data_IF_864734914289
#
_entry.id   IF_864734914289
#
_cell.length_a   1.000
_cell.length_b   1.000
_cell.length_c   1.000
_cell.angle_alpha   90.00
_cell.angle_beta   90.00
_cell.angle_gamma   90.00
#
_symmetry.space_group_name_H-M   'P 1'
#
loop_
_entity.id
_entity.type
_entity.pdbx_description
1 polymer ?
#
# COMPACT_ATOMS: atom_id res chain seq x y z
N UNK A 1 -25.67 -17.17 -9.00
CA UNK A 1 -24.84 -16.31 -9.37
C UNK A 1 -25.23 -15.06 -8.19
N UNK A 2 -24.29 -14.63 -7.10
CA UNK A 2 -24.34 -13.64 -6.81
C UNK A 2 -23.13 -12.86 -7.18
N UNK A 3 -24.15 -11.49 -7.29
CA UNK A 3 -23.60 -10.39 -7.80
C UNK A 3 -22.64 -9.93 -6.73
N UNK A 4 -21.52 -9.41 -7.77
CA UNK A 4 -20.35 -8.77 -7.38
C UNK A 4 -20.16 -7.15 -7.48
N UNK A 5 -20.14 -6.63 -6.32
CA UNK A 5 -20.30 -5.03 -6.29
C UNK A 5 -21.52 -4.32 -6.35
N UNK A 6 -21.47 -2.81 -6.42
CA UNK A 6 -22.90 -2.32 -6.17
C UNK A 6 -24.40 -2.60 -7.12
N UNK A 7 -25.33 -2.70 -6.77
CA UNK A 7 -26.90 -3.12 -8.00
C UNK A 7 -28.38 -2.33 -7.03
N UNK A 8 -28.80 -2.18 -7.90
CA UNK A 8 -29.83 -1.32 -7.86
C UNK A 8 -31.25 -2.65 -7.74
N UNK A 9 -32.41 -2.99 -6.48
CA UNK A 9 -33.46 -3.61 -6.56
C UNK A 9 -34.43 -2.96 -5.80
N UNK A 10 -35.55 -2.88 -7.12
CA UNK A 10 -36.43 -2.27 -6.14
C UNK A 10 -35.95 -1.00 -5.35
N UNK A 11 -35.58 -0.04 -6.25
CA UNK A 11 -35.62 1.51 -5.87
C UNK A 11 -34.45 1.58 -4.92
N UNK A 12 -33.83 0.52 -4.13
CA UNK A 12 -32.78 0.36 -2.67
C UNK A 12 -31.49 -0.07 -3.49
N UNK A 13 -30.36 0.33 -3.14
CA UNK A 13 -29.33 0.31 -3.28
C UNK A 13 -28.30 -1.14 -2.58
N UNK A 14 -27.42 -1.97 -2.79
CA UNK A 14 -27.30 -2.77 -2.23
C UNK A 14 -25.86 -3.17 -2.83
N UNK A 15 -25.19 -3.22 -1.99
CA UNK A 15 -23.58 -4.13 -1.93
C UNK A 15 -23.68 -5.90 -1.47
N UNK A 16 -23.51 -6.62 -3.00
CA UNK A 16 -23.64 -8.37 -2.35
C UNK A 16 -25.35 -8.47 -2.31
N UNK A 17 -25.51 -8.68 -0.94
CA UNK A 17 -26.50 -9.08 -0.53
C UNK A 17 -26.70 -8.21 0.76
N UNK A 18 -26.08 -7.01 1.38
CA UNK A 18 -26.45 -6.14 1.94
C UNK A 18 -26.94 -4.60 1.27
N UNK A 19 -28.13 -4.73 2.18
CA UNK A 19 -28.67 -3.27 1.79
C UNK A 19 -28.06 -2.16 2.31
N UNK A 20 -27.59 -0.77 1.28
CA UNK A 20 -26.95 -0.07 1.88
C UNK A 20 -27.50 1.11 3.15
N UNK A 21 -28.89 1.34 2.45
CA UNK A 21 -29.53 2.22 3.45
C UNK A 21 -29.76 1.57 5.14
N UNK A 22 -29.75 0.04 5.18
CA UNK A 22 -29.89 -0.85 6.52
C UNK A 22 -28.16 -0.92 6.93
N UNK A 23 -27.51 -0.52 6.16
CA UNK A 23 -25.84 -0.57 7.12
C UNK A 23 -25.71 1.51 7.33
N UNK A 24 -26.26 1.64 6.59
CA UNK A 24 -26.28 3.07 7.06
C UNK A 24 -27.04 3.69 8.21
N UNK A 25 -28.31 2.94 8.39
CA UNK A 25 -29.23 3.17 9.49
C UNK A 25 -28.03 2.52 10.55
N UNK A 26 -27.12 1.51 10.67
CA UNK A 26 -26.78 0.74 11.79
C UNK A 26 -25.88 1.41 12.54
N UNK A 27 -24.71 1.98 11.11
CA UNK A 27 -23.39 2.65 11.27
C UNK A 27 -23.58 4.36 11.22
N UNK A 28 -24.53 4.33 10.69
CA UNK A 28 -24.68 6.08 11.05
C UNK A 28 -23.69 5.82 9.45
N UNK A 29 -24.19 7.54 9.12
CA UNK A 29 -23.44 8.71 8.19
C UNK A 29 -22.99 9.80 8.29
N UNK A 30 -21.74 10.27 7.57
CA UNK A 30 -21.11 9.41 6.88
C UNK A 30 -19.94 8.07 6.90
N UNK A 31 -20.21 7.19 5.94
CA UNK A 31 -19.36 5.86 6.48
C UNK A 31 -18.96 5.56 5.15
N UNK A 32 -17.75 4.74 4.98
CA UNK A 32 -17.23 4.08 4.12
C UNK A 32 -17.54 2.71 3.82
N UNK A 33 -17.84 2.20 2.65
CA UNK A 33 -17.97 0.79 3.10
C UNK A 33 -16.96 -0.01 1.53
N UNK A 34 -16.10 -0.97 1.82
CA UNK A 34 -15.45 -1.94 1.24
C UNK A 34 -15.88 -3.18 0.85
N UNK A 35 -15.72 -3.37 -0.70
CA UNK A 35 -16.06 -4.81 -0.87
C UNK A 35 -14.81 -5.75 -1.17
N UNK A 36 -14.91 -6.77 -0.09
CA UNK A 36 -13.47 -7.56 0.04
C UNK A 36 -13.57 -8.57 -1.61
N UNK A 37 -14.47 -8.53 -1.92
CA UNK A 37 -14.63 -9.74 -3.20
C UNK A 37 -14.31 -9.30 -4.51
N UNK A 38 -14.51 -7.75 -4.55
CA UNK A 38 -14.05 -6.63 -5.26
C UNK A 38 -12.34 -7.00 -5.21
N UNK A 39 -11.71 -6.25 -4.03
CA UNK A 39 -10.39 -6.30 -3.55
C UNK A 39 -9.55 -7.85 -4.18
N UNK A 40 -10.17 -8.70 -3.72
CA UNK A 40 -9.71 -10.14 -3.77
C UNK A 40 -9.58 -10.03 -5.77
N UNK A 41 -11.07 -9.87 -6.32
CA UNK A 41 -10.81 -10.37 -7.55
C UNK A 41 -9.87 -9.05 -8.20
N UNK A 42 -9.93 -8.39 -8.15
CA UNK A 42 -8.85 -7.13 -8.65
C UNK A 42 -7.39 -7.84 -8.21
N UNK A 43 -7.12 -7.85 -7.36
CA UNK A 43 -5.84 -8.21 -6.70
C UNK A 43 -5.41 -9.70 -7.40
N UNK A 44 -6.55 -10.82 -7.92
CA UNK A 44 -5.96 -11.98 -8.37
C UNK A 44 -5.95 -11.83 -9.87
N UNK A 45 -6.40 -10.43 -10.69
CA UNK A 45 -6.33 -10.42 -12.03
C UNK A 45 -4.67 -10.13 -12.07
N UNK A 46 -4.45 -9.29 -11.34
CA UNK A 46 -2.70 -8.85 -11.54
C UNK A 46 -1.94 -9.95 -10.82
N UNK A 47 -2.46 -10.55 -9.90
CA UNK A 47 -1.42 -11.69 -9.54
C UNK A 47 -1.08 -12.95 -10.53
N UNK A 48 -2.33 -13.05 -11.37
CA UNK A 48 -2.33 -14.04 -12.61
C UNK A 48 -1.32 -13.85 -13.72
N UNK A 49 -1.41 -12.40 -14.14
CA UNK A 49 -0.03 -11.48 -15.01
C UNK A 49 1.15 -11.85 -14.13
N UNK A 50 1.23 -11.30 -12.75
CA UNK A 50 3.08 -11.34 -12.38
C UNK A 50 3.26 -12.93 -12.05
N UNK A 51 2.60 -13.68 -11.39
CA UNK A 51 3.24 -15.07 -11.26
C UNK A 51 3.90 -15.39 -12.53
N UNK A 52 3.85 -15.22 -13.74
CA UNK A 52 4.76 -16.37 -14.36
C UNK A 52 5.93 -15.32 -14.47
N UNK A 53 5.60 -13.92 -14.36
CA UNK A 53 7.21 -13.37 -14.09
C UNK A 53 7.84 -13.35 -13.02
N UNK A 54 7.57 -14.37 -11.92
CA UNK A 54 7.59 -13.89 -10.97
C UNK A 54 7.82 -13.04 -10.02
N UNK A 55 6.43 -11.88 -10.27
CA UNK A 55 6.50 -10.77 -9.80
C UNK A 55 5.78 -10.42 -8.51
N UNK A 56 6.21 -9.18 -7.82
CA UNK A 56 5.74 -9.58 -6.51
C UNK A 56 4.43 -8.26 -6.57
N UNK A 57 3.47 -8.39 -5.77
CA UNK A 57 2.42 -6.93 -5.85
C UNK A 57 2.62 -6.26 -4.31
N UNK A 58 3.18 -5.03 -4.70
CA UNK A 58 3.05 -4.37 -3.05
C UNK A 58 1.95 -3.11 -3.18
N UNK A 59 1.24 -3.33 -1.94
CA UNK A 59 0.24 -2.41 -1.67
C UNK A 59 0.55 -0.83 -1.73
N UNK A 60 0.28 -0.25 -2.20
CA UNK A 60 0.53 1.28 -2.31
C UNK A 60 -0.73 1.85 -0.96
N UNK A 61 -0.04 1.64 0.73
CA UNK A 61 -0.80 2.08 1.52
C UNK A 61 -1.54 3.83 1.78
N UNK A 62 -0.38 4.14 0.69
CA UNK A 62 -1.16 5.91 0.65
C UNK A 62 -2.69 5.97 0.45
N UNK A 63 -2.64 4.91 -0.77
CA UNK A 63 -4.41 4.78 -1.18
C UNK A 63 -5.54 4.77 -0.03
N UNK A 64 -5.15 3.78 1.06
CA UNK A 64 -5.85 3.15 2.00
C UNK A 64 -5.34 2.70 2.84
N UNK A 65 -5.22 3.65 3.98
CA UNK A 65 -4.52 2.86 5.41
C UNK A 65 -5.01 2.58 6.33
N UNK A 66 -6.21 1.92 6.13
CA UNK A 66 -7.34 1.46 6.92
C UNK A 66 -6.28 -0.40 7.20
N UNK A 67 -6.63 -0.41 8.42
CA UNK A 67 -5.49 -1.82 9.03
C UNK A 67 -6.30 -2.84 8.65
N UNK A 68 -7.85 -2.73 8.75
CA UNK A 68 -8.12 -4.35 7.91
C UNK A 68 -7.97 -3.97 6.25
N UNK A 69 -7.75 -3.18 5.61
CA UNK A 69 -7.71 -3.73 4.35
C UNK A 69 -6.11 -3.75 4.34
N UNK A 70 -5.22 -2.95 4.80
CA UNK A 70 -4.00 -3.74 4.71
C UNK A 70 -3.57 -4.99 5.24
N UNK A 71 -4.28 -5.36 6.34
CA UNK A 71 -4.29 -6.93 6.42
C UNK A 71 -4.89 -7.81 5.78
N UNK A 72 -6.34 -7.60 5.14
CA UNK A 72 -7.21 -8.40 4.51
C UNK A 72 -6.29 -8.18 3.09
N UNK A 73 -5.41 -7.28 2.31
CA UNK A 73 -4.95 -7.12 1.17
C UNK A 73 -3.59 -8.15 1.55
N UNK A 74 -2.77 -8.27 2.66
CA UNK A 74 -1.75 -8.68 2.95
C UNK A 74 -1.91 -10.29 2.72
N UNK A 75 -3.35 -10.53 3.63
CA UNK A 75 -3.53 -11.68 3.35
C UNK A 75 -3.77 -13.03 1.92
N UNK A 76 -3.72 -11.56 0.93
CA UNK A 76 -4.06 -12.34 -0.46
C UNK A 76 -2.81 -12.72 -1.21
N UNK A 77 -1.38 -11.98 -0.40
CA UNK A 77 -0.41 -12.26 -0.68
C UNK A 77 0.83 -11.09 -1.03
N UNK A 78 0.13 -10.01 -0.88
CA UNK A 78 0.96 -8.65 -1.08
C UNK A 78 1.73 -8.27 0.08
N UNK A 79 2.82 -7.38 -0.57
CA UNK A 79 3.48 -7.03 0.61
C UNK A 79 2.63 -5.40 0.30
N UNK A 80 3.88 -4.46 1.30
CA UNK A 80 3.30 -3.04 1.34
C UNK A 80 3.66 -2.17 0.47
N UNK A 81 3.82 -1.01 -0.04
CA UNK A 81 4.55 0.12 -0.27
C UNK A 81 4.43 0.97 0.52
N UNK A 82 5.17 1.95 1.16
CA UNK A 82 4.72 2.58 2.83
C UNK A 82 5.44 4.18 1.89
N UNK A 83 4.95 5.26 2.59
CA UNK A 83 5.34 6.81 2.32
C UNK A 83 5.49 7.71 3.34
N UNK A 84 5.29 7.08 4.84
CA UNK A 84 5.59 7.67 5.98
C UNK A 84 5.99 6.65 7.12
N UNK A 85 6.59 7.00 7.76
CA UNK A 85 6.75 6.04 9.45
C UNK A 85 5.14 5.47 10.18
N UNK A 86 3.93 6.66 9.44
CA UNK A 86 2.96 5.70 10.11
C UNK A 86 2.56 5.02 9.51
N UNK A 87 2.34 4.72 7.80
CA UNK A 87 2.07 3.81 7.37
C UNK A 87 2.84 2.59 7.86
N UNK A 88 4.10 2.88 7.44
CA UNK A 88 4.99 1.57 8.38
C UNK A 88 4.62 1.05 9.59
N UNK A 89 4.58 1.69 10.28
CA UNK A 89 3.68 1.02 11.96
C UNK A 89 2.18 0.53 11.97
N UNK A 90 1.49 1.22 11.18
CA UNK A 90 0.58 0.60 10.75
C UNK A 90 0.65 -1.10 9.80
N UNK A 91 1.76 -0.95 8.79
CA UNK A 91 1.61 -2.63 8.55
C UNK A 91 2.15 -3.37 9.29
N UNK A 92 2.86 -2.88 10.21
CA UNK A 92 3.70 -3.78 11.23
C UNK A 92 2.70 -4.44 12.14
N UNK A 93 1.87 -3.67 12.72
CA UNK A 93 0.43 -3.71 13.31
C UNK A 93 -0.11 -4.97 13.13
N UNK A 94 -0.54 -4.63 11.40
CA UNK A 94 -1.33 -5.71 11.51
C UNK A 94 -0.48 -7.09 10.71
N UNK A 95 0.87 -7.74 11.37
CA UNK A 95 1.69 -8.09 10.91
C UNK A 95 2.10 -8.26 9.51
N UNK A 96 1.90 -7.14 8.49
CA UNK A 96 2.98 -7.24 7.55
C UNK A 96 4.44 -7.79 7.71
N UNK A 97 5.12 -8.74 6.86
CA UNK A 97 6.57 -8.97 7.56
C UNK A 97 7.19 -7.74 7.19
N UNK A 98 8.34 -7.38 7.35
CA UNK A 98 9.00 -6.55 6.69
C UNK A 98 9.99 -6.62 5.95
N UNK A 99 10.16 -7.89 5.85
CA UNK A 99 10.67 -8.28 4.18
C UNK A 99 10.06 -7.91 2.91
N UNK A 100 8.50 -7.99 3.70
CA UNK A 100 7.72 -6.80 2.17
C UNK A 100 7.51 -6.32 2.23
N UNK A 101 8.01 -4.95 3.15
CA UNK A 101 7.55 -4.16 2.81
C UNK A 101 8.75 -2.73 2.25
N UNK A 102 8.21 -1.64 1.22
CA UNK A 102 9.14 -1.16 0.62
C UNK A 102 8.64 0.21 1.19
N UNK A 103 9.69 1.44 1.28
CA UNK A 103 9.60 2.65 2.19
C UNK A 103 9.92 3.54 0.71
N UNK A 104 8.65 3.92 0.16
CA UNK A 104 8.75 5.29 -0.79
C UNK A 104 8.51 6.56 -0.16
N UNK A 105 8.81 7.78 -1.15
CA UNK A 105 8.00 8.70 -0.62
C UNK A 105 9.07 9.99 -0.59
N UNK A 106 9.03 11.04 -0.50
CA UNK A 106 10.23 12.28 -0.36
C UNK A 106 10.33 12.69 0.87
N UNK A 107 11.20 13.17 1.61
CA UNK A 107 11.25 13.76 2.73
C UNK A 107 11.20 13.54 3.88
N UNK A 108 11.76 11.72 3.83
CA UNK A 108 12.13 11.21 4.91
C UNK A 108 12.69 11.74 6.01
N UNK A 109 12.68 11.25 6.92
CA UNK A 109 13.48 11.70 8.38
C UNK A 109 14.37 10.74 8.83
N UNK A 110 15.19 10.99 9.52
CA UNK A 110 16.47 10.15 9.82
C UNK A 110 16.40 9.43 10.83
N UNK A 111 15.21 9.85 11.99
CA UNK A 111 14.83 8.86 12.53
C UNK A 111 14.08 7.45 11.81
N UNK A 112 13.01 8.35 10.87
CA UNK A 112 12.27 7.22 10.18
C UNK A 112 12.85 6.54 9.31
N UNK A 113 14.46 6.59 8.49
CA UNK A 113 15.76 5.96 7.89
C UNK A 113 15.60 4.75 9.61
N UNK A 114 16.19 5.29 9.90
CA UNK A 114 17.16 4.58 11.49
C UNK A 114 15.77 3.57 11.68
N UNK A 115 14.70 3.80 11.85
CA UNK A 115 13.65 3.03 12.37
C UNK A 115 13.54 2.05 11.31
N UNK A 116 13.31 2.17 10.16
CA UNK A 116 12.94 1.70 9.02
C UNK A 116 14.02 0.38 8.88
N UNK A 117 15.10 1.05 8.73
CA UNK A 117 16.26 -0.40 8.86
C UNK A 117 16.28 -0.64 9.95
N UNK A 118 15.64 -0.27 11.35
CA UNK A 118 15.77 -2.02 12.45
C UNK A 118 14.94 -2.46 12.45
N UNK A 119 14.03 -2.54 11.60
CA UNK A 119 12.90 -3.22 11.38
C UNK A 119 12.99 -4.59 10.06
N UNK A 120 14.72 -4.45 9.85
CA UNK A 120 14.64 -5.08 8.42
C UNK A 120 13.74 -4.99 7.56
N UNK A 121 13.43 -3.79 6.75
CA UNK A 121 12.23 -3.70 5.25
C UNK A 121 12.89 -4.06 4.49
N UNK A 122 12.07 -4.50 3.41
CA UNK A 122 12.80 -5.11 2.41
C UNK A 122 13.76 -4.22 1.15
N UNK A 123 13.40 -2.99 1.64
CA UNK A 123 13.77 -2.12 0.84
C UNK A 123 13.53 -0.22 1.23
N UNK A 124 14.51 0.57 0.70
CA UNK A 124 14.85 1.90 1.25
C UNK A 124 14.28 2.78 -0.47
N UNK A 125 13.55 3.27 -1.17
CA UNK A 125 13.37 4.20 -2.09
C UNK A 125 14.17 5.48 -1.91
N UNK A 126 15.34 5.55 -2.64
CA UNK A 126 15.69 6.85 -2.31
C UNK A 126 15.34 7.26 -3.53
N UNK A 127 14.79 8.99 -2.96
CA UNK A 127 14.10 9.73 -3.90
C UNK A 127 15.55 11.00 -4.76
N UNK A 128 16.30 11.11 -3.53
CA UNK A 128 17.52 12.07 -3.99
C UNK A 128 18.89 11.40 -3.78
N UNK A 129 20.09 12.26 -4.24
CA UNK A 129 21.18 11.51 -3.98
C UNK A 129 21.60 12.07 -2.84
N UNK A 130 20.89 13.06 -1.70
CA UNK A 130 21.33 13.64 -0.40
C UNK A 130 20.69 12.60 0.25
N UNK A 131 19.23 12.35 0.04
CA UNK A 131 18.82 11.36 0.85
C UNK A 131 19.64 9.91 1.11
N UNK A 132 19.96 9.82 -0.46
CA UNK A 132 20.90 8.03 -0.52
C UNK A 132 22.21 8.37 0.35
N UNK A 133 22.94 9.15 0.73
CA UNK A 133 23.83 9.87 1.50
C UNK A 133 23.46 9.55 2.83
N UNK A 134 22.19 10.22 3.49
CA UNK A 134 21.67 9.70 4.54
C UNK A 134 21.48 8.74 4.66
N UNK A 135 21.08 7.41 4.32
CA UNK A 135 21.10 6.40 3.99
C UNK A 135 22.05 5.82 4.06
N UNK A 136 23.05 5.65 3.48
CA UNK A 136 24.83 5.16 3.87
C UNK A 136 25.09 5.57 5.06
N UNK A 137 24.78 6.61 5.55
CA UNK A 137 25.66 7.25 6.74
C UNK A 137 24.51 6.82 8.10
N UNK A 138 23.44 6.70 7.91
CA UNK A 138 22.96 5.71 8.88
C UNK A 138 22.74 4.20 8.71
N UNK A 139 22.60 3.63 8.01
CA UNK A 139 23.34 2.48 7.74
C UNK A 139 24.10 1.56 8.20
N UNK A 140 25.64 2.75 8.04
CA UNK A 140 27.05 2.80 8.77
C UNK A 140 27.28 2.91 10.19
N UNK A 141 26.18 4.20 10.87
CA UNK A 141 26.72 4.20 12.05
C UNK A 141 25.56 2.86 12.93
N UNK A 142 24.23 2.31 12.56
CA UNK A 142 24.17 1.52 12.89
C UNK A 142 24.62 -0.24 12.64
N UNK A 143 25.13 -0.11 12.06
CA UNK A 143 26.43 -1.40 10.94
C UNK A 143 24.85 -2.39 10.44
N UNK A 144 23.90 -2.04 9.69
CA UNK A 144 23.05 -3.12 9.41
C UNK A 144 22.86 -2.51 7.79
N UNK A 145 23.01 -3.68 7.14
CA UNK A 145 22.69 -3.60 5.63
C UNK A 145 21.26 -3.26 5.50
N UNK A 146 20.97 -2.16 4.49
CA UNK A 146 19.61 -2.04 3.41
C UNK A 146 19.64 -2.22 2.40
N UNK A 147 18.70 -2.53 1.50
CA UNK A 147 18.12 -2.31 0.36
C UNK A 147 17.75 -1.40 -0.56
N UNK A 148 18.61 -0.61 -1.30
CA UNK A 148 18.13 0.90 -2.07
C UNK A 148 18.12 0.52 -3.34
N UNK A 149 16.82 1.41 -4.12
CA UNK A 149 16.37 1.61 -5.08
C UNK A 149 16.61 3.01 -5.16
N UNK A 150 16.75 3.13 -6.41
CA UNK A 150 17.12 4.75 -6.27
C UNK A 150 16.28 5.22 -7.50
N UNK A 151 15.02 6.04 -7.28
CA UNK A 151 14.36 6.82 -8.11
C UNK A 151 14.25 7.66 -9.02
N UNK A 152 14.65 7.33 -10.59
CA UNK A 152 14.94 8.23 -11.75
C UNK A 152 13.62 8.98 -11.98
N UNK A 153 13.04 9.79 -12.23
CA UNK A 153 12.33 10.67 -12.84
C UNK A 153 13.08 11.07 -14.62
N UNK A 154 12.12 9.79 -15.40
CA UNK A 154 11.94 10.17 -16.96
C UNK A 154 11.52 11.44 -17.41
N UNK A 155 12.35 12.42 -17.89
CA UNK A 155 11.64 13.52 -19.01
C UNK A 155 10.60 13.06 -20.00
N UNK A 156 9.57 12.02 -19.66
CA UNK A 156 8.30 12.05 -20.57
C UNK A 156 7.28 12.36 -19.94
N UNK A 157 6.61 13.04 -20.88
CA UNK A 157 5.01 13.76 -21.28
C UNK A 157 4.37 12.47 -21.18
N UNK A 158 3.82 12.41 -19.99
CA UNK A 158 2.81 10.98 -19.91
C UNK A 158 1.53 11.58 -20.15
N UNK A 159 1.02 12.69 -21.02
CA UNK A 159 -0.47 13.35 -21.01
C UNK A 159 -1.21 13.09 -19.70
N UNK A 160 -0.66 13.49 -18.90
CA UNK A 160 -1.39 12.82 -17.29
C UNK A 160 -2.13 14.25 -16.68
N UNK A 161 -2.53 14.34 -15.48
CA UNK A 161 -2.45 15.56 -14.52
C UNK A 161 -1.22 15.94 -14.41
N UNK A 162 -0.80 17.50 -14.38
CA UNK A 162 0.47 18.41 -14.51
C UNK A 162 1.33 18.21 -13.16
N UNK A 163 0.51 17.74 -11.90
CA UNK A 163 1.16 17.70 -10.85
C UNK A 163 1.69 15.57 -10.60
N UNK A 164 1.45 15.24 -11.94
CA UNK A 164 1.81 13.75 -11.92
C UNK A 164 3.12 13.39 -12.70
N UNK A 165 3.57 14.51 -13.75
CA UNK A 165 4.70 14.51 -14.73
C UNK A 165 5.91 15.22 -14.06
#
# INVERSE_FOLDING_TARGET
>A
MQKIGYYRKSGELFLQNLSLKKLADHYGTPTFIYDSNLIKKSFHLLKNIMDPLNGKIHFAVKSNDNLGIIKYINSLGAGADVVSIGELKRCLKVSVKPEDIIFSGVGKQKDEIEFAINQNIKQLNAESIEELKEIIEISNKIKKKVNVALRVNLDINAKTHKKIS
#
